data_IF_572098355707
#
_entry.id   IF_572098355707
#
_cell.length_a   1.000
_cell.length_b   1.000
_cell.length_c   1.000
_cell.angle_alpha   90.00
_cell.angle_beta   90.00
_cell.angle_gamma   90.00
#
_symmetry.space_group_name_H-M   'P 1'
#
loop_
_entity.id
_entity.type
_entity.pdbx_description
1 polymer ?
#
# COMPACT_ATOMS: atom_id res chain seq x y z
N UNK A 1 -0.88 -8.86 13.04
CA UNK A 1 -1.30 -7.64 12.85
C UNK A 1 -2.62 -7.93 12.06
N UNK A 2 -3.72 -7.44 11.76
CA UNK A 2 -4.91 -7.50 11.70
C UNK A 2 -5.37 -5.75 10.36
N UNK A 3 -5.64 -5.88 9.52
CA UNK A 3 -5.41 -4.58 8.48
C UNK A 3 -7.36 -4.33 8.51
N UNK A 4 -7.59 -3.42 8.48
CA UNK A 4 -9.08 -3.15 8.26
C UNK A 4 -8.99 -2.16 7.46
N UNK A 5 -9.58 -2.46 5.95
CA UNK A 5 -9.91 -1.67 5.24
C UNK A 5 -10.89 -0.80 5.47
N UNK A 6 -10.95 0.21 5.40
CA UNK A 6 -12.04 1.61 4.98
C UNK A 6 -13.18 1.15 3.99
N UNK A 7 -12.96 1.03 2.89
CA UNK A 7 -13.80 0.69 1.88
C UNK A 7 -13.44 -1.09 1.06
N UNK A 8 -13.89 -1.64 0.88
CA UNK A 8 -13.69 -2.95 0.00
C UNK A 8 -13.37 -2.86 -1.29
N UNK A 9 -13.23 -1.70 -2.06
CA UNK A 9 -12.51 -2.22 -2.90
C UNK A 9 -10.46 -1.90 -2.47
N UNK A 10 -10.26 -0.67 -1.71
CA UNK A 10 -8.96 -1.06 -0.66
C UNK A 10 -8.35 -2.13 -0.73
N UNK A 11 -9.28 -3.23 0.02
CA UNK A 11 -8.85 -4.61 0.13
C UNK A 11 -8.85 -5.41 -1.11
N UNK A 12 -9.81 -5.23 -1.99
CA UNK A 12 -9.78 -6.14 -3.05
C UNK A 12 -8.45 -5.51 -3.52
N UNK A 13 -8.03 -4.40 -3.97
CA UNK A 13 -7.29 -4.02 -4.73
C UNK A 13 -5.67 -4.43 -4.03
N UNK A 14 -5.38 -4.21 -2.68
CA UNK A 14 -4.21 -5.20 -1.88
C UNK A 14 -4.11 -6.60 -2.00
N UNK A 15 -5.13 -7.09 -1.82
CA UNK A 15 -5.37 -9.07 -1.94
C UNK A 15 -5.21 -9.33 -3.46
N UNK A 16 -5.84 -8.62 -4.42
CA UNK A 16 -6.06 -9.30 -5.61
C UNK A 16 -5.40 -8.99 -6.85
N UNK A 17 -4.74 -7.52 -6.16
CA UNK A 17 -4.20 -6.60 -7.20
C UNK A 17 -5.25 -5.56 -8.47
N UNK A 18 -6.93 -6.02 -8.33
CA UNK A 18 -7.46 -5.59 -9.01
C UNK A 18 -9.05 -5.20 -8.52
N UNK A 19 -9.33 -4.84 -8.61
CA UNK A 19 -10.83 -4.18 -8.01
C UNK A 19 -12.08 -4.19 -8.75
N UNK A 20 -12.91 -4.54 -8.70
CA UNK A 20 -14.21 -5.74 -8.85
C UNK A 20 -15.08 -4.63 -9.83
N UNK A 21 -15.32 -3.39 -8.82
CA UNK A 21 -15.83 -2.44 -9.88
C UNK A 21 -15.43 -1.57 -10.86
N UNK A 22 -15.58 -0.70 -12.43
CA UNK A 22 -14.97 -0.18 -13.69
C UNK A 22 -14.30 1.03 -12.66
N UNK A 23 -15.22 2.01 -11.59
CA UNK A 23 -14.60 2.82 -11.15
C UNK A 23 -13.13 3.16 -10.35
N UNK A 24 -12.79 1.84 -9.63
CA UNK A 24 -11.67 1.61 -8.86
C UNK A 24 -10.41 0.74 -9.86
N UNK A 25 -10.69 0.85 -11.28
CA UNK A 25 -9.59 -0.21 -11.88
C UNK A 25 -8.53 1.15 -12.17
N UNK A 26 -7.22 1.07 -11.26
CA UNK A 26 -6.44 1.78 -11.07
C UNK A 26 -5.25 1.26 -12.01
N UNK A 27 -4.33 2.26 -12.90
CA UNK A 27 -3.08 2.07 -13.55
C UNK A 27 -2.26 0.72 -12.84
N UNK A 28 -1.82 -0.22 -13.59
CA UNK A 28 -0.97 -1.59 -12.70
C UNK A 28 0.00 -0.30 -11.82
N UNK A 29 1.01 0.25 -12.14
CA UNK A 29 1.90 0.74 -11.26
C UNK A 29 1.03 1.25 -10.06
N UNK A 30 0.10 2.47 -9.92
CA UNK A 30 -0.52 2.33 -9.12
C UNK A 30 -1.21 1.60 -8.46
N UNK A 31 -1.35 0.35 -8.48
CA UNK A 31 -2.01 -0.90 -7.54
C UNK A 31 -0.55 -1.13 -7.51
N UNK A 32 0.52 -1.84 -7.62
CA UNK A 32 1.99 -2.04 -7.26
C UNK A 32 2.18 -1.00 -5.79
N UNK A 33 2.07 0.27 -6.62
CA UNK A 33 2.85 1.47 -4.91
C UNK A 33 1.65 0.98 -4.28
N UNK A 34 0.00 1.42 -4.00
CA UNK A 34 -0.05 1.00 -2.70
C UNK A 34 0.09 -0.29 -2.23
N UNK A 35 -0.04 -1.65 -2.95
CA UNK A 35 0.57 -2.86 -2.08
C UNK A 35 1.49 -2.14 -1.50
N UNK A 36 2.93 -2.16 -2.01
CA UNK A 36 4.32 -2.31 -1.42
C UNK A 36 3.84 -1.00 0.11
N UNK A 37 3.26 0.34 -0.33
CA UNK A 37 2.83 1.02 0.44
C UNK A 37 2.79 0.18 2.17
N UNK A 38 1.36 -0.17 1.63
CA UNK A 38 0.69 -1.30 2.76
C UNK A 38 1.73 -2.03 3.05
N UNK A 39 2.36 -2.93 2.25
CA UNK A 39 3.14 -3.88 2.97
C UNK A 39 4.45 -3.11 3.44
N UNK A 40 4.56 -2.24 3.50
CA UNK A 40 5.53 -1.29 4.42
C UNK A 40 5.37 -1.14 5.30
N UNK A 41 4.22 -0.41 5.64
CA UNK A 41 3.39 -0.15 6.83
C UNK A 41 3.13 -1.21 7.92
N UNK A 42 3.02 -2.61 7.45
CA UNK A 42 2.71 -3.39 7.58
C UNK A 42 4.15 -4.05 8.07
N UNK A 43 4.76 -4.12 7.43
CA UNK A 43 6.32 -4.59 8.30
C UNK A 43 7.12 -3.58 8.87
N UNK A 44 6.65 -2.61 9.24
CA UNK A 44 7.08 -1.36 10.04
C UNK A 44 6.86 -1.52 11.95
N UNK A 45 7.41 -1.55 12.93
CA UNK A 45 7.66 -1.61 14.14
C UNK A 45 7.43 -0.72 14.69
N UNK A 46 7.85 0.59 14.28
CA UNK A 46 7.59 1.66 14.88
C UNK A 46 7.47 2.79 13.87
N UNK A 47 7.00 4.34 14.17
CA UNK A 47 6.99 5.07 12.92
C UNK A 47 7.81 5.62 11.97
N UNK A 48 9.33 5.51 13.29
CA UNK A 48 10.35 6.32 12.45
C UNK A 48 10.73 5.28 11.23
N UNK A 49 10.93 3.85 11.57
CA UNK A 49 10.95 2.34 10.39
C UNK A 49 10.11 3.30 8.87
N UNK A 50 9.32 3.85 8.85
CA UNK A 50 8.65 4.77 7.65
C UNK A 50 9.29 5.68 6.99
N UNK A 51 10.56 6.28 8.16
CA UNK A 51 11.33 7.32 7.81
C UNK A 51 12.54 6.81 6.87
N UNK A 52 12.52 7.19 5.91
CA UNK A 52 13.49 7.19 4.72
C UNK A 52 14.44 7.81 5.00
N UNK A 53 15.84 7.62 5.78
CA UNK A 53 17.08 8.50 5.60
C UNK A 53 17.62 8.58 4.38
N UNK A 54 17.57 9.82 4.01
CA UNK A 54 17.99 10.27 2.97
C UNK A 54 19.11 10.89 2.79
N UNK A 55 19.80 9.53 3.30
CA UNK A 55 21.41 9.83 3.59
C UNK A 55 22.26 9.64 1.78
N UNK A 56 21.74 10.32 1.16
CA UNK A 56 22.86 10.78 -0.04
C UNK A 56 22.43 11.95 -0.56
N UNK A 57 23.28 13.19 -0.01
CA UNK A 57 24.04 14.06 -0.41
C UNK A 57 25.04 15.08 0.75
N UNK A 58 25.79 14.10 0.88
CA UNK A 58 27.09 14.84 1.89
C UNK A 58 28.45 13.99 1.15
#
# INVERSE_FOLDING_TARGET
MKIIFEKEYLEELYTTGKATSKKYRFQPEVIRKYIETVDKLRAANRIEDLFTQVSHLL
#
